data_IF_182098904661
#
_entry.id   IF_182098904661
#
_cell.length_a   1.000
_cell.length_b   1.000
_cell.length_c   1.000
_cell.angle_alpha   90.00
_cell.angle_beta   90.00
_cell.angle_gamma   90.00
#
_symmetry.space_group_name_H-M   'P 1'
#
loop_
_entity.id
_entity.type
_entity.pdbx_description
1 polymer ?
#
# COMPACT_ATOMS: atom_id res chain seq x y z
N UNK A 1 19.43 16.29 -1.82
CA UNK A 1 20.69 16.10 -2.74
C UNK A 1 19.94 15.75 -3.78
N UNK A 2 19.84 16.48 -5.01
CA UNK A 2 19.39 16.30 -6.25
C UNK A 2 19.84 14.71 -6.86
N UNK A 3 18.73 13.89 -6.70
CA UNK A 3 19.67 12.43 -7.56
C UNK A 3 19.81 12.44 -9.15
N UNK A 4 20.50 13.95 -9.58
CA UNK A 4 20.70 14.16 -10.76
C UNK A 4 21.25 12.47 -12.06
N UNK A 5 21.92 11.71 -10.92
CA UNK A 5 22.42 10.65 -11.30
C UNK A 5 21.09 9.73 -12.54
N UNK A 6 20.43 9.64 -11.66
CA UNK A 6 19.47 8.60 -11.95
C UNK A 6 18.42 9.09 -12.98
N UNK A 7 18.24 10.33 -12.49
CA UNK A 7 17.60 11.29 -13.43
C UNK A 7 18.04 11.61 -15.17
N UNK A 8 19.49 11.68 -15.36
CA UNK A 8 20.19 11.70 -16.52
C UNK A 8 20.10 10.21 -17.14
N UNK A 9 20.40 8.40 -16.09
CA UNK A 9 20.41 7.36 -16.54
C UNK A 9 19.03 7.64 -17.06
N UNK A 10 18.13 7.50 -17.04
CA UNK A 10 16.60 7.23 -17.19
C UNK A 10 16.60 8.53 -18.52
N UNK A 11 16.93 9.76 -18.54
CA UNK A 11 16.49 10.40 -19.94
C UNK A 11 17.38 9.48 -21.07
N UNK A 12 18.69 9.46 -21.13
CA UNK A 12 19.97 8.82 -21.41
C UNK A 12 19.37 7.31 -22.09
N UNK A 13 18.18 6.22 -21.13
CA UNK A 13 17.76 5.01 -21.83
C UNK A 13 16.44 5.74 -22.54
N UNK A 14 15.87 6.48 -21.72
CA UNK A 14 14.63 6.78 -23.43
C UNK A 14 14.79 7.16 -24.56
N UNK A 15 15.55 7.88 -24.80
CA UNK A 15 16.75 8.51 -25.69
C UNK A 15 16.76 7.09 -26.71
N UNK A 16 17.48 6.14 -26.17
CA UNK A 16 18.21 5.07 -27.03
C UNK A 16 17.17 4.24 -27.45
N UNK A 17 15.94 4.62 -26.22
CA UNK A 17 15.27 3.42 -26.71
C UNK A 17 13.74 3.83 -27.57
N UNK A 18 13.04 4.82 -27.57
CA UNK A 18 12.90 5.62 -28.91
C UNK A 18 13.90 5.73 -30.38
N UNK A 19 15.06 5.67 -30.13
CA UNK A 19 15.76 5.68 -30.99
C UNK A 19 15.64 4.13 -31.72
N UNK A 20 15.64 3.29 -31.24
CA UNK A 20 16.05 1.82 -31.64
C UNK A 20 14.17 1.81 -31.61
N UNK A 21 13.43 2.20 -31.12
CA UNK A 21 11.94 1.45 -31.60
C UNK A 21 11.70 2.47 -33.30
N UNK A 22 12.06 3.62 -33.05
CA UNK A 22 11.61 4.12 -34.58
C UNK A 22 12.24 3.34 -35.91
N UNK A 23 13.82 2.74 -35.69
CA UNK A 23 14.17 2.02 -36.37
C UNK A 23 13.97 0.92 -36.62
N UNK A 24 13.17 -0.12 -36.08
CA UNK A 24 12.64 -1.31 -36.30
C UNK A 24 11.32 -0.93 -37.10
N UNK A 25 10.40 0.14 -36.91
CA UNK A 25 9.10 0.31 -37.37
C UNK A 25 9.97 1.05 -38.79
N UNK A 26 10.83 1.69 -39.66
CA UNK A 26 11.53 1.98 -40.69
C UNK A 26 12.75 1.93 -40.52
N UNK A 27 13.14 0.62 -40.46
CA UNK A 27 14.94 0.40 -41.24
C UNK A 27 15.36 1.45 -42.20
N UNK A 28 14.82 2.15 -43.23
CA UNK A 28 14.72 2.80 -44.05
C UNK A 28 15.69 4.15 -43.96
N UNK A 29 15.24 4.96 -42.66
CA UNK A 29 15.14 5.83 -41.80
C UNK A 29 17.03 6.03 -41.81
N UNK A 30 17.19 7.58 -42.31
CA UNK A 30 18.55 7.77 -42.34
C UNK A 30 19.03 8.15 -40.87
N UNK A 31 19.67 6.97 -40.39
CA UNK A 31 20.22 6.79 -39.00
C UNK A 31 20.38 8.28 -38.41
N UNK A 32 21.19 9.25 -39.35
CA UNK A 32 22.13 10.67 -39.18
C UNK A 32 21.22 11.57 -38.40
N UNK A 33 20.21 11.25 -39.34
CA UNK A 33 19.07 12.74 -39.36
C UNK A 33 18.43 12.28 -38.37
N UNK A 34 17.91 11.14 -37.69
CA UNK A 34 16.73 10.87 -37.10
C UNK A 34 17.64 10.93 -35.28
N UNK A 35 19.07 10.48 -35.78
CA UNK A 35 19.73 10.76 -33.85
C UNK A 35 19.85 12.17 -33.97
N UNK A 36 19.89 13.48 -34.89
CA UNK A 36 20.02 14.59 -34.72
C UNK A 36 18.12 15.75 -34.29
N UNK A 37 17.67 14.54 -34.77
CA UNK A 37 15.36 15.02 -34.41
C UNK A 37 15.51 14.60 -33.01
N UNK A 38 16.06 13.83 -32.39
CA UNK A 38 15.71 13.01 -31.13
C UNK A 38 16.38 14.15 -29.97
N UNK A 39 18.08 14.32 -30.70
CA UNK A 39 18.85 15.35 -29.52
C UNK A 39 18.23 16.04 -29.75
N UNK A 40 17.71 16.92 -30.64
CA UNK A 40 17.21 18.57 -30.90
C UNK A 40 15.92 18.92 -29.91
N UNK A 41 15.21 17.65 -29.93
CA UNK A 41 13.45 17.42 -29.25
C UNK A 41 14.02 17.78 -27.74
N UNK A 42 15.17 16.63 -27.19
CA UNK A 42 15.52 16.57 -25.98
C UNK A 42 16.44 17.99 -25.56
N UNK A 43 16.93 18.38 -26.18
CA UNK A 43 17.20 19.65 -25.81
C UNK A 43 16.51 20.87 -25.99
N UNK A 44 15.19 21.25 -26.21
CA UNK A 44 14.50 22.13 -26.42
C UNK A 44 13.69 21.65 -25.47
N UNK A 45 13.34 20.40 -25.26
CA UNK A 45 11.80 20.08 -23.81
C UNK A 45 12.97 19.43 -23.01
N UNK A 46 12.05 20.15 -21.68
CA UNK A 46 12.85 20.10 -20.48
C UNK A 46 11.69 18.40 -19.87
N UNK A 47 12.16 17.40 -19.44
CA UNK A 47 11.75 15.88 -19.21
C UNK A 47 11.61 16.42 -17.84
N UNK A 48 10.56 16.88 -16.75
CA UNK A 48 10.02 17.25 -15.38
C UNK A 48 9.99 15.33 -14.91
N UNK A 49 10.39 14.49 -14.21
CA UNK A 49 10.07 13.52 -13.59
C UNK A 49 10.00 13.68 -12.10
N UNK A 50 8.69 13.69 -11.98
CA UNK A 50 7.48 13.72 -10.96
C UNK A 50 7.92 12.28 -9.93
N UNK A 51 9.14 12.00 -8.70
CA UNK A 51 8.76 11.07 -7.81
C UNK A 51 7.16 11.07 -6.74
N UNK A 52 6.10 11.00 -7.00
CA UNK A 52 5.07 10.46 -6.07
C UNK A 52 5.52 9.67 -4.84
N UNK A 53 5.91 10.67 -3.96
CA UNK A 53 5.80 9.69 -2.86
C UNK A 53 4.62 9.06 -2.57
N UNK A 54 4.48 7.61 -3.03
CA UNK A 54 3.39 6.84 -2.34
C UNK A 54 3.95 6.86 -0.19
N UNK A 55 2.73 7.57 -0.40
CA UNK A 55 2.47 7.57 1.37
C UNK A 55 2.17 6.46 1.86
N UNK A 56 2.98 5.65 2.06
CA UNK A 56 2.75 4.10 2.64
C UNK A 56 1.78 4.90 4.37
N UNK A 57 0.81 4.30 4.26
CA UNK A 57 0.04 4.66 5.78
C UNK A 57 1.16 2.96 6.47
N UNK A 58 1.48 3.60 7.54
CA UNK A 58 1.73 2.98 8.54
C UNK A 58 1.15 1.51 8.73
N UNK A 59 1.52 0.78 8.06
CA UNK A 59 0.69 -1.00 8.28
C UNK A 59 0.34 -1.28 9.72
N UNK A 60 1.24 -1.07 10.53
CA UNK A 60 1.63 -1.48 12.05
C UNK A 60 0.99 -0.22 12.80
N UNK A 61 0.02 -0.57 13.74
CA UNK A 61 -0.60 0.29 14.44
C UNK A 61 0.06 -0.16 16.06
N UNK A 62 1.24 0.35 16.42
CA UNK A 62 1.52 0.08 17.94
C UNK A 62 0.76 0.35 19.22
N UNK A 63 0.40 -1.09 19.76
CA UNK A 63 -1.11 -1.09 20.88
C UNK A 63 -1.13 0.09 21.89
N UNK A 64 0.11 0.12 22.24
CA UNK A 64 0.67 1.42 23.51
C UNK A 64 0.46 2.51 23.00
N UNK A 65 -0.01 3.00 22.02
CA UNK A 65 -0.59 4.40 21.31
C UNK A 65 -2.53 4.41 21.84
N UNK A 66 -2.79 3.06 22.28
CA UNK A 66 -4.46 2.96 22.50
C UNK A 66 -4.93 2.09 23.67
N UNK A 67 -3.75 1.74 24.63
CA UNK A 67 -3.52 1.15 25.62
C UNK A 67 -4.36 2.28 27.07
N UNK A 68 -4.70 3.48 26.69
CA UNK A 68 -4.95 3.96 27.60
C UNK A 68 -6.35 5.07 27.07
N UNK A 69 -7.29 4.34 26.39
CA UNK A 69 -8.69 4.58 25.58
C UNK A 69 -9.95 4.06 26.29
N UNK A 70 -10.14 4.94 27.05
CA UNK A 70 -11.94 4.32 27.71
C UNK A 70 -12.90 4.27 26.62
N UNK A 71 -13.88 3.17 26.63
CA UNK A 71 -14.81 3.60 25.58
C UNK A 71 -14.78 3.02 24.38
N UNK A 72 -13.48 2.34 23.85
CA UNK A 72 -13.13 1.85 23.16
C UNK A 72 -13.71 0.50 22.20
N UNK A 73 -14.06 0.03 20.99
CA UNK A 73 -14.58 -1.10 20.99
C UNK A 73 -13.73 -2.22 21.32
N UNK A 74 -14.12 -3.33 21.96
CA UNK A 74 -13.33 -4.27 22.63
C UNK A 74 -13.10 -5.55 21.13
N UNK A 75 -13.40 -5.50 20.16
CA UNK A 75 -13.16 -6.39 18.84
C UNK A 75 -11.32 -6.32 17.89
N UNK A 76 -10.90 -7.39 17.94
CA UNK A 76 -9.45 -7.40 18.01
C UNK A 76 -9.30 -7.28 16.21
N UNK A 77 -8.31 -6.94 15.82
CA UNK A 77 -8.38 -6.37 14.16
C UNK A 77 -7.05 -7.10 13.96
N UNK A 78 -6.63 -7.09 12.63
CA UNK A 78 -5.35 -7.70 11.67
C UNK A 78 -4.30 -7.19 12.46
N UNK A 79 -3.77 -5.89 12.26
CA UNK A 79 -2.79 -5.28 12.78
C UNK A 79 -1.80 -5.71 12.54
N UNK A 80 -1.01 -6.08 11.02
CA UNK A 80 -0.57 -6.55 10.71
C UNK A 80 -0.38 -8.23 11.47
N UNK A 81 -1.17 -8.61 11.36
CA UNK A 81 -0.84 -10.08 11.97
C UNK A 81 -0.55 -9.93 13.68
N UNK A 82 0.15 -8.54 13.88
CA UNK A 82 -0.02 -9.12 15.77
C UNK A 82 -1.10 -8.76 16.49
N UNK A 83 -2.55 -8.75 15.59
CA UNK A 83 -3.54 -8.13 16.72
C UNK A 83 -3.37 -6.55 17.16
N UNK A 84 -4.65 -6.17 17.26
CA UNK A 84 -4.71 -4.93 18.19
C UNK A 84 -6.05 -4.20 18.57
N UNK A 85 -6.53 -3.67 18.84
CA UNK A 85 -7.88 -3.30 19.58
C UNK A 85 -8.35 -2.56 18.47
N UNK A 86 -9.62 -2.41 18.28
CA UNK A 86 -10.51 -1.56 16.84
C UNK A 86 -10.75 -0.16 17.69
N UNK A 87 -9.91 0.96 17.26
CA UNK A 87 -9.93 2.00 17.30
C UNK A 87 -11.20 3.07 17.54
N UNK A 88 -11.81 2.33 17.14
CA UNK A 88 -13.74 2.84 17.11
C UNK A 88 -13.91 3.15 18.72
N UNK A 89 -14.92 3.75 18.68
CA UNK A 89 -15.84 3.93 20.25
C UNK A 89 -17.10 2.80 20.07
N UNK A 90 -16.57 1.72 21.41
CA UNK A 90 -17.86 0.96 22.04
C UNK A 90 -19.39 0.85 21.94
N UNK A 91 -19.81 2.05 21.31
CA UNK A 91 -21.09 2.43 22.10
C UNK A 91 -22.21 1.21 22.46
N UNK A 92 -21.91 0.10 21.55
CA UNK A 92 -23.21 -0.92 21.63
C UNK A 92 -22.13 -2.02 22.14
N UNK A 93 -22.78 -2.58 23.71
CA UNK A 93 -22.48 -3.68 24.40
C UNK A 93 -20.88 -3.55 24.56
N UNK A 94 -19.82 -2.41 24.39
CA UNK A 94 -18.22 -2.65 24.38
C UNK A 94 -18.21 -2.55 22.54
N UNK A 95 -18.47 -2.93 21.67
CA UNK A 95 -18.64 -3.05 20.44
C UNK A 95 -18.84 -1.61 19.70
N UNK A 96 -17.92 -1.18 18.55
CA UNK A 96 -18.73 -0.51 17.49
C UNK A 96 -19.77 -1.14 16.61
N UNK A 97 -20.44 -0.55 15.93
CA UNK A 97 -21.41 -0.70 14.85
C UNK A 97 -21.16 -1.94 13.97
N UNK A 98 -19.96 -1.62 14.00
CA UNK A 98 -19.71 -2.94 12.30
C UNK A 98 -19.12 -4.30 13.15
N UNK A 99 -18.86 -3.85 14.76
CA UNK A 99 -18.37 -5.35 15.18
C UNK A 99 -19.37 -5.83 16.12
N UNK A 100 -20.20 -5.34 16.26
CA UNK A 100 -22.01 -5.59 16.96
C UNK A 100 -22.88 -6.62 16.40
N UNK A 101 -22.71 -5.66 14.65
CA UNK A 101 -23.67 -6.03 13.85
C UNK A 101 -23.34 -6.74 12.63
N UNK A 102 -21.99 -6.82 12.73
CA UNK A 102 -20.71 -6.92 10.89
C UNK A 102 -21.62 -7.50 9.75
N UNK A 103 -21.32 -6.66 8.91
CA UNK A 103 -22.26 -7.42 7.34
C UNK A 103 -21.64 -8.90 7.09
N UNK A 104 -20.91 -9.35 7.42
CA UNK A 104 -20.06 -10.64 7.38
C UNK A 104 -19.80 -11.45 8.33
N UNK A 105 -20.29 -12.57 8.99
CA UNK A 105 -19.63 -13.72 10.17
C UNK A 105 -20.60 -12.94 10.90
N UNK A 106 -19.71 -13.75 12.49
CA UNK A 106 -20.54 -13.22 13.15
C UNK A 106 -20.11 -12.05 14.61
N UNK A 107 -20.49 -11.11 14.94
CA UNK A 107 -20.15 -10.18 15.99
C UNK A 107 -20.07 -10.15 17.26
N UNK A 108 -19.52 -9.08 18.03
CA UNK A 108 -19.32 -9.17 19.50
C UNK A 108 -18.22 -10.38 19.74
N UNK A 109 -18.68 -10.87 20.97
CA UNK A 109 -17.34 -11.91 21.71
C UNK A 109 -17.27 -13.08 20.59
N UNK A 110 -18.28 -13.32 19.82
CA UNK A 110 -18.10 -14.92 18.40
C UNK A 110 -17.36 -13.61 17.34
N UNK A 111 -16.96 -12.46 17.47
CA UNK A 111 -15.98 -11.75 16.16
C UNK A 111 -14.98 -13.07 16.37
N UNK A 112 -14.29 -13.16 14.95
CA UNK A 112 -13.57 -14.33 14.56
C UNK A 112 -12.17 -13.99 14.69
N UNK A 113 -11.58 -12.60 15.19
CA UNK A 113 -9.70 -12.70 15.14
C UNK A 113 -10.42 -12.15 17.09
N UNK A 114 -11.26 -12.85 17.50
CA UNK A 114 -12.11 -12.70 19.01
C UNK A 114 -11.61 -11.21 20.00
N UNK A 115 -11.80 -11.39 20.80
CA UNK A 115 -11.87 -9.63 21.75
C UNK A 115 -10.46 -9.51 22.42
N UNK A 116 -10.13 -8.60 22.36
CA UNK A 116 -8.88 -7.72 23.07
C UNK A 116 -8.74 -8.38 24.89
N UNK A 117 -9.72 -8.42 25.31
CA UNK A 117 -10.20 -9.44 27.09
C UNK A 117 -10.06 -10.35 26.77
N UNK A 118 -9.72 -11.20 26.32
CA UNK A 118 -9.80 -12.62 26.08
C UNK A 118 -8.88 -12.66 24.87
N UNK A 119 -8.27 -14.23 25.72
CA UNK A 119 -6.91 -14.60 24.83
C UNK A 119 -7.23 -14.63 23.34
N UNK A 120 -6.10 -14.74 22.31
CA UNK A 120 -6.10 -14.50 21.38
C UNK A 120 -6.91 -16.20 20.70
N UNK A 121 -7.62 -16.40 20.12
CA UNK A 121 -7.95 -17.65 19.40
C UNK A 121 -6.68 -18.05 18.45
N UNK A 122 -6.42 -19.50 18.61
CA UNK A 122 -5.71 -19.69 17.80
C UNK A 122 -5.80 -20.28 16.44
N UNK A 123 -6.80 -20.18 15.84
CA UNK A 123 -6.43 -20.63 14.15
C UNK A 123 -7.95 -19.96 13.71
N UNK A 124 -8.37 -18.57 13.66
CA UNK A 124 -9.56 -17.70 13.73
C UNK A 124 -9.80 -17.99 12.25
N UNK A 125 -10.71 -18.28 11.17
CA UNK A 125 -11.31 -18.34 10.38
C UNK A 125 -12.40 -17.02 10.01
N UNK A 126 -11.66 -16.86 8.98
CA UNK A 126 -12.74 -15.03 8.30
C UNK A 126 -13.84 -15.82 7.73
N UNK A 127 -14.33 -15.21 7.37
CA UNK A 127 -16.28 -15.40 6.88
C UNK A 127 -16.11 -16.16 5.25
N UNK A 128 -14.40 -16.25 4.97
CA UNK A 128 -14.12 -16.83 3.97
C UNK A 128 -13.42 -18.13 3.99
N UNK A 129 -13.25 -18.92 5.06
CA UNK A 129 -13.14 -19.89 5.46
C UNK A 129 -11.54 -19.67 5.49
N UNK A 130 -10.58 -18.72 5.19
CA UNK A 130 -9.16 -18.20 5.62
C UNK A 130 -9.14 -18.40 6.75
N UNK A 131 -8.36 -19.33 7.07
CA UNK A 131 -7.37 -19.03 8.42
C UNK A 131 -6.57 -18.12 8.45
N UNK A 132 -6.60 -17.34 9.62
CA UNK A 132 -5.48 -16.20 10.03
C UNK A 132 -4.33 -16.76 11.05
N UNK A 133 -2.81 -15.99 10.53
CA UNK A 133 -1.87 -16.87 11.10
C UNK A 133 -1.57 -15.67 12.32
N UNK A 134 -1.38 -15.13 13.49
CA UNK A 134 -0.65 -14.25 14.56
C UNK A 134 0.78 -14.36 14.18
N UNK A 135 1.25 -13.42 14.15
CA UNK A 135 2.65 -12.57 13.86
C UNK A 135 2.87 -12.40 15.51
N UNK A 136 4.21 -13.13 16.00
CA UNK A 136 5.14 -12.68 17.49
C UNK A 136 5.38 -11.18 17.83
#
# INVERSE_FOLDING_TARGET
MNNNYYTNFIILKMKKDIYNELLDIDSTLDKSRLKDMIDEYFQKNTIHMIAEDKKYKEEYRPRDKYEKRDNMCLARVWNCGMGGQCSRRGKYDGFCKYHYEPKTGPGKYDWWMGTIDRDRPRDPVNHTGKVHIWEN
#
